data_IF_866402812702
#
_entry.id   IF_866402812702
#
_cell.length_a   1.000
_cell.length_b   1.000
_cell.length_c   1.000
_cell.angle_alpha   90.00
_cell.angle_beta   90.00
_cell.angle_gamma   90.00
#
_symmetry.space_group_name_H-M   'P 1'
#
loop_
_entity.id
_entity.type
_entity.pdbx_description
1 polymer ?
#
# COMPACT_ATOMS: atom_id res chain seq x y z
N UNK A 1 -14.90 10.97 -10.99
CA UNK A 1 -14.93 10.09 -10.14
C UNK A 1 -13.68 9.50 -11.00
N UNK A 2 -12.64 8.07 -10.93
CA UNK A 2 -11.59 7.78 -11.13
C UNK A 2 -9.80 7.74 -11.00
N UNK A 3 -9.57 8.71 -10.13
CA UNK A 3 -7.89 9.05 -10.33
C UNK A 3 -7.07 7.64 -8.89
N UNK A 4 -8.51 8.25 -7.92
CA UNK A 4 -7.88 7.56 -6.58
C UNK A 4 -7.92 6.05 -6.89
N UNK A 5 -8.77 5.20 -7.45
CA UNK A 5 -9.02 3.92 -7.38
C UNK A 5 -7.77 3.64 -8.65
N UNK A 6 -7.37 3.89 -9.49
CA UNK A 6 -6.68 3.34 -10.27
C UNK A 6 -5.05 3.43 -9.92
N UNK A 7 -4.91 3.98 -8.54
CA UNK A 7 -3.72 4.39 -8.08
C UNK A 7 -3.28 2.93 -7.08
N UNK A 8 -5.08 2.84 -6.67
CA UNK A 8 -5.10 1.75 -5.21
C UNK A 8 -4.68 -0.17 -5.78
N UNK A 9 -5.04 0.19 -7.29
CA UNK A 9 -4.90 -1.08 -8.10
C UNK A 9 -3.98 -1.54 -8.43
N UNK A 10 -3.30 -0.15 -8.96
CA UNK A 10 -1.85 -0.47 -9.14
C UNK A 10 -0.79 -1.16 -8.36
N UNK A 11 -1.25 -0.13 -7.13
CA UNK A 11 -0.67 -0.87 -5.67
C UNK A 11 -0.86 -1.73 -5.15
N UNK A 12 -2.07 -2.93 -5.74
CA UNK A 12 -2.39 -3.89 -4.84
C UNK A 12 -2.08 -5.00 -6.04
N UNK A 13 -1.30 -4.78 -7.15
CA UNK A 13 -0.89 -5.34 -8.54
C UNK A 13 0.77 -5.45 -7.90
N UNK A 14 1.59 -4.50 -7.40
CA UNK A 14 2.57 -4.25 -7.28
C UNK A 14 2.86 -4.88 -5.66
N UNK A 15 2.17 -5.19 -5.09
CA UNK A 15 2.23 -6.09 -3.50
C UNK A 15 2.08 -7.40 -4.08
N UNK A 16 1.13 -7.39 -4.56
CA UNK A 16 0.77 -9.09 -5.18
C UNK A 16 2.39 -9.11 -6.04
N UNK A 17 2.88 -8.70 -7.07
CA UNK A 17 3.92 -9.39 -7.83
C UNK A 17 5.48 -9.37 -6.96
N UNK A 18 5.18 -8.35 -5.62
CA UNK A 18 6.80 -8.45 -4.87
C UNK A 18 6.26 -9.92 -3.91
N UNK A 19 4.83 -10.19 -3.77
CA UNK A 19 4.77 -11.36 -2.67
C UNK A 19 4.95 -12.51 -3.67
N UNK A 20 4.30 -13.15 -4.88
CA UNK A 20 4.48 -14.24 -5.32
C UNK A 20 5.95 -14.15 -5.99
N UNK A 21 6.34 -13.07 -6.56
CA UNK A 21 8.25 -13.41 -7.17
C UNK A 21 8.98 -13.63 -6.03
N UNK A 22 8.92 -12.38 -4.89
CA UNK A 22 9.69 -12.75 -4.17
C UNK A 22 9.68 -14.23 -2.98
N UNK A 23 8.19 -14.60 -2.76
CA UNK A 23 7.84 -16.10 -1.65
C UNK A 23 7.46 -15.04 -0.80
N UNK A 24 7.20 -14.09 -0.88
CA UNK A 24 7.71 -13.16 0.84
C UNK A 24 6.13 -13.42 1.06
N UNK A 25 7.14 -13.66 2.84
CA UNK A 25 5.43 -14.02 4.22
C UNK A 25 4.96 -13.04 3.95
N UNK A 26 3.40 -13.35 4.25
CA UNK A 26 2.06 -12.06 4.57
C UNK A 26 2.17 -11.26 5.13
N UNK A 27 3.00 -11.27 6.16
CA UNK A 27 3.53 -10.72 7.35
C UNK A 27 4.75 -9.28 7.05
N UNK A 28 4.76 -9.35 5.56
CA UNK A 28 5.93 -8.20 5.12
C UNK A 28 5.06 -7.75 4.39
N UNK A 29 3.53 -7.93 3.74
CA UNK A 29 3.04 -7.43 2.88
C UNK A 29 2.98 -5.67 3.24
N UNK A 30 2.60 -5.38 4.60
CA UNK A 30 2.19 -4.24 4.94
C UNK A 30 3.69 -3.21 4.69
N UNK A 31 4.77 -3.93 5.39
CA UNK A 31 6.03 -3.00 4.80
C UNK A 31 6.30 -2.65 3.46
N UNK A 32 5.93 -3.91 2.79
CA UNK A 32 6.56 -3.13 1.27
C UNK A 32 5.53 -2.18 1.03
N UNK A 33 4.27 -2.22 1.00
CA UNK A 33 3.10 -1.36 0.97
C UNK A 33 3.51 -0.04 1.54
N UNK A 34 4.09 0.35 2.62
CA UNK A 34 4.69 1.35 3.29
C UNK A 34 5.80 1.65 2.11
N UNK A 35 6.60 0.98 2.38
CA UNK A 35 7.95 1.57 1.41
C UNK A 35 8.10 1.84 -0.28
N UNK A 36 6.71 1.28 -0.25
CA UNK A 36 5.81 1.88 -2.26
C UNK A 36 5.21 3.51 -2.06
N UNK A 37 4.45 3.25 -0.81
CA UNK A 37 2.98 4.36 -0.57
C UNK A 37 3.72 5.37 -0.06
N UNK A 38 4.36 5.99 0.60
CA UNK A 38 5.04 6.72 0.90
C UNK A 38 6.21 7.89 0.24
N UNK A 39 6.95 6.59 -0.96
CA UNK A 39 7.78 8.06 -1.87
C UNK A 39 6.86 8.18 -2.45
N UNK A 40 5.52 7.18 -2.89
CA UNK A 40 4.80 7.78 -4.07
C UNK A 40 3.80 9.06 -3.51
N UNK A 41 3.34 9.24 -2.14
CA UNK A 41 2.64 10.24 -1.49
C UNK A 41 3.19 11.29 -1.63
N UNK A 42 4.87 11.42 -1.27
CA UNK A 42 5.46 12.54 -1.39
C UNK A 42 6.02 13.37 -2.54
N UNK A 43 6.57 11.75 -3.71
CA UNK A 43 7.08 12.25 -4.74
C UNK A 43 5.78 12.44 -6.33
N UNK A 44 4.92 11.95 -5.98
CA UNK A 44 3.51 12.27 -6.71
C UNK A 44 2.51 12.94 -6.34
N UNK A 45 1.76 13.26 -4.92
CA UNK A 45 1.17 14.23 -4.73
C UNK A 45 1.73 15.50 -4.27
N UNK A 46 1.58 16.31 -5.12
CA UNK A 46 1.76 17.81 -4.85
C UNK A 46 1.25 18.81 -3.96
N UNK A 47 1.60 18.40 -2.23
CA UNK A 47 0.65 18.45 -1.37
C UNK A 47 1.62 18.39 -0.64
N UNK A 48 1.11 19.28 0.64
CA UNK A 48 2.09 19.98 2.05
C UNK A 48 2.81 17.87 2.29
N UNK A 49 4.21 17.84 3.12
CA UNK A 49 4.85 16.94 3.24
C UNK A 49 4.11 15.81 4.11
N UNK A 50 3.56 16.45 5.07
CA UNK A 50 2.83 15.27 6.33
C UNK A 50 1.35 14.74 5.30
N UNK A 51 1.10 15.87 4.37
CA UNK A 51 0.13 15.27 3.66
C UNK A 51 -0.36 14.30 2.64
N UNK A 52 1.24 14.10 2.38
CA UNK A 52 1.69 13.27 0.81
C UNK A 52 2.15 11.83 1.59
N UNK A 53 2.53 11.71 2.87
CA UNK A 53 2.72 11.00 3.84
C UNK A 53 1.39 10.21 4.04
N UNK A 54 0.54 10.80 4.59
CA UNK A 54 -0.82 10.53 5.23
C UNK A 54 -1.60 9.95 4.03
N UNK A 55 -1.71 10.41 3.08
CA UNK A 55 -2.60 9.81 1.79
C UNK A 55 -1.62 8.48 1.18
N UNK A 56 0.07 8.70 0.95
CA UNK A 56 0.56 7.69 0.74
C UNK A 56 0.71 6.28 1.37
N UNK A 57 0.55 6.56 2.75
CA UNK A 57 0.10 5.42 3.36
C UNK A 57 -2.00 4.56 3.62
N UNK A 58 -2.18 5.69 3.48
CA UNK A 58 -3.49 5.24 2.78
C UNK A 58 -3.56 4.52 1.47
N UNK A 59 -2.90 4.71 0.82
CA UNK A 59 -3.28 3.96 -0.62
C UNK A 59 -2.55 3.20 -0.54
N UNK A 60 -1.12 2.83 0.33
CA UNK A 60 -0.03 1.41 -0.27
C UNK A 60 -1.51 0.88 1.34
N UNK A 61 -1.48 0.95 2.20
CA UNK A 61 -1.80 0.11 3.20
C UNK A 61 -3.43 -0.55 2.81
N UNK A 62 -4.35 0.26 2.06
CA UNK A 62 -5.33 -0.33 1.57
C UNK A 62 -5.24 -1.03 0.88
N UNK A 63 -4.02 -1.41 -0.14
CA UNK A 63 -3.96 -2.59 -1.13
C UNK A 63 -3.18 -3.68 -0.32
N UNK A 64 -2.44 -3.69 0.76
CA UNK A 64 -2.28 -4.99 1.06
C UNK A 64 -3.73 -5.81 2.08
N UNK A 65 -4.99 -4.90 2.03
CA UNK A 65 -5.74 -5.38 2.31
C UNK A 65 -5.55 -5.49 4.23
N UNK A 66 -4.52 -5.05 4.99
CA UNK A 66 -4.40 -4.85 6.51
C UNK A 66 -5.67 -4.84 7.34
N UNK A 67 -6.90 -3.67 6.95
CA UNK A 67 -8.08 -3.86 7.60
C UNK A 67 -8.76 -5.67 7.36
N UNK A 68 -8.83 -6.03 7.30
CA UNK A 68 -9.57 -7.58 6.43
C UNK A 68 -8.09 -8.65 7.15
N UNK A 69 -7.20 -8.60 6.99
CA UNK A 69 -5.78 -9.42 7.64
C UNK A 69 -5.99 -9.33 9.07
N UNK A 70 -6.30 -8.40 9.82
CA UNK A 70 -5.70 -8.26 11.04
C UNK A 70 -7.02 -9.05 11.99
N UNK A 71 -7.90 -9.73 11.57
CA UNK A 71 -8.52 -10.49 11.98
C UNK A 71 -8.46 -11.68 12.07
N UNK A 72 -7.13 -12.11 11.45
CA UNK A 72 -7.05 -13.83 10.73
C UNK A 72 -5.76 -13.84 11.70
N UNK A 73 -5.19 -12.91 12.51
CA UNK A 73 -4.08 -13.46 12.94
C UNK A 73 -4.34 -14.19 14.64
N UNK A 74 -5.33 -14.28 14.63
CA UNK A 74 -6.38 -14.90 15.98
C UNK A 74 -6.61 -16.06 15.36
N UNK A 75 -5.74 -17.24 14.61
CA UNK A 75 -6.62 -18.47 14.89
C UNK A 75 -5.44 -19.61 15.56
#
# INVERSE_FOLDING_TARGET
MEVGELTVEVFIALVELFKKSLGLPVRYAPLVSVLLGVPVGILYLDVDLKTGIVYGLIIGLSACGLYSGAKSITK
#
